data_IF_751429957697
#
_entry.id   IF_751429957697
#
_cell.length_a   1.000
_cell.length_b   1.000
_cell.length_c   1.000
_cell.angle_alpha   90.00
_cell.angle_beta   90.00
_cell.angle_gamma   90.00
#
_symmetry.space_group_name_H-M   'P 1'
#
loop_
_entity.id
_entity.type
_entity.pdbx_description
1 polymer ?
#
# COMPACT_ATOMS: atom_id res chain seq x y z
N UNK A 1 -14.08 -5.39 0.18
CA UNK A 1 -13.31 -5.31 -0.82
C UNK A 1 -13.87 -4.98 -1.49
N UNK A 2 -12.87 -4.30 -2.71
CA UNK A 2 -13.57 -4.27 -4.47
C UNK A 2 -14.59 -4.53 -4.98
N UNK A 3 -15.35 -3.98 -5.11
CA UNK A 3 -16.29 -4.81 -5.98
C UNK A 3 -16.18 -5.19 -7.45
N UNK A 4 -16.45 -5.93 -7.59
CA UNK A 4 -16.24 -7.03 -9.24
C UNK A 4 -15.55 -6.07 -10.26
N UNK A 5 -16.78 -5.07 -9.91
CA UNK A 5 -16.23 -4.10 -11.25
C UNK A 5 -15.60 -2.97 -11.08
N UNK A 6 -14.37 -3.26 -10.22
CA UNK A 6 -13.07 -2.20 -10.07
C UNK A 6 -11.92 -3.18 -10.56
N UNK A 7 -12.07 -4.80 -10.72
CA UNK A 7 -11.13 -5.31 -11.28
C UNK A 7 -11.19 -5.48 -12.78
N UNK A 8 -12.63 -5.07 -13.49
CA UNK A 8 -12.60 -4.90 -14.40
C UNK A 8 -12.34 -3.64 -15.39
N UNK A 9 -12.25 -2.34 -14.73
CA UNK A 9 -11.70 -1.52 -14.78
C UNK A 9 -10.60 -1.35 -16.12
N UNK A 10 -10.11 -0.59 -16.82
CA UNK A 10 -9.42 -0.31 -17.77
C UNK A 10 -7.81 -0.20 -16.64
N UNK A 11 -6.88 -0.74 -16.79
CA UNK A 11 -5.56 -1.09 -16.14
C UNK A 11 -5.10 0.35 -15.52
N UNK A 12 -5.37 1.27 -16.68
CA UNK A 12 -4.91 2.62 -16.50
C UNK A 12 -5.87 3.52 -15.24
N UNK A 13 -7.24 3.01 -15.54
CA UNK A 13 -8.12 3.82 -14.57
C UNK A 13 -7.72 3.09 -13.26
N UNK A 14 -7.82 1.82 -13.25
CA UNK A 14 -7.47 1.46 -12.00
C UNK A 14 -6.29 1.95 -11.09
N UNK A 15 -5.28 2.08 -11.70
CA UNK A 15 -4.17 2.14 -11.25
C UNK A 15 -4.20 3.31 -10.83
N UNK A 16 -4.83 4.83 -11.75
CA UNK A 16 -4.74 6.17 -11.25
C UNK A 16 -5.50 6.11 -9.66
N UNK A 17 -6.96 5.56 -9.83
CA UNK A 17 -7.08 5.44 -8.48
C UNK A 17 -6.46 4.77 -7.18
N UNK A 18 -5.60 3.60 -7.62
CA UNK A 18 -4.90 3.30 -6.79
C UNK A 18 -3.95 3.86 -5.72
N UNK A 19 -3.69 4.68 -7.19
CA UNK A 19 -1.87 5.77 -6.93
C UNK A 19 -2.35 6.91 -6.10
N UNK A 20 -3.50 7.73 -6.44
CA UNK A 20 -4.35 8.49 -5.59
C UNK A 20 -4.60 8.20 -3.90
N UNK A 21 -4.95 7.17 -3.99
CA UNK A 21 -5.51 6.29 -2.74
C UNK A 21 -4.34 6.06 -2.17
N UNK A 22 -3.48 5.41 -2.50
CA UNK A 22 -1.74 4.93 -2.04
C UNK A 22 -1.44 6.23 -1.87
N UNK A 23 -1.10 7.27 -2.08
CA UNK A 23 -0.72 8.30 -1.75
C UNK A 23 -1.24 9.65 -0.64
N UNK A 24 -2.51 9.50 -0.88
CA UNK A 24 -2.87 9.80 0.31
C UNK A 24 -3.01 9.01 1.85
N UNK A 25 -3.30 7.51 1.57
CA UNK A 25 -2.90 7.19 3.04
C UNK A 25 -1.53 6.87 3.33
N UNK A 26 -0.43 7.02 2.21
CA UNK A 26 1.09 6.99 2.67
C UNK A 26 1.34 8.22 3.07
N UNK A 27 0.24 9.48 2.79
CA UNK A 27 0.98 10.64 3.76
C UNK A 27 0.33 11.18 4.73
N UNK A 28 -1.55 10.48 5.22
CA UNK A 28 -2.07 10.79 6.08
C UNK A 28 -2.21 9.94 7.21
N UNK A 29 -1.71 8.98 6.95
CA UNK A 29 -2.21 7.52 7.54
C UNK A 29 -3.79 7.16 7.35
N UNK A 30 -4.34 5.52 7.94
CA UNK A 30 -5.76 5.89 7.53
C UNK A 30 -6.59 6.44 8.16
N UNK A 31 -6.57 7.12 9.40
CA UNK A 31 -7.48 7.61 9.47
C UNK A 31 -7.54 9.44 9.75
N UNK A 32 -7.08 9.65 9.32
CA UNK A 32 -6.58 10.98 8.72
C UNK A 32 -6.81 11.19 6.86
N UNK A 33 -6.46 9.93 6.34
CA UNK A 33 -6.89 10.31 5.03
C UNK A 33 -8.37 10.47 4.61
N UNK A 34 -8.49 11.39 3.36
CA UNK A 34 -9.52 11.72 2.39
C UNK A 34 -10.09 11.16 1.64
N UNK A 35 -11.38 10.46 1.22
CA UNK A 35 -12.12 10.28 0.49
C UNK A 35 -12.19 11.63 -1.05
N UNK A 36 -12.49 12.34 -0.38
CA UNK A 36 -12.51 13.58 -1.28
C UNK A 36 -11.26 14.01 -2.37
N UNK A 37 -10.55 13.83 -1.36
CA UNK A 37 -9.39 14.12 -1.67
C UNK A 37 -8.79 13.27 -2.70
N UNK A 38 -8.53 11.79 -2.65
CA UNK A 38 -8.61 10.92 -3.36
C UNK A 38 -9.38 10.86 -4.86
N UNK A 39 -10.56 11.50 -4.25
CA UNK A 39 -11.45 11.19 -5.57
C UNK A 39 -11.19 12.70 -6.17
N UNK A 40 -11.02 13.49 -5.91
CA UNK A 40 -9.99 14.95 -7.24
C UNK A 40 -9.01 14.37 -7.72
N UNK A 41 -7.82 13.92 -7.07
CA UNK A 41 -6.39 13.60 -7.25
C UNK A 41 -6.70 12.23 -7.89
N UNK A 42 -7.31 11.48 -8.22
CA UNK A 42 -7.55 10.14 -9.15
C UNK A 42 -8.88 10.86 -10.65
N UNK A 43 -9.41 11.67 -10.40
CA UNK A 43 -9.85 12.91 -11.25
C UNK A 43 -11.36 11.91 -11.56
N UNK A 44 -11.82 11.33 -10.57
CA UNK A 44 -13.28 10.65 -10.97
C UNK A 44 -14.40 11.34 -10.32
N UNK A 45 -15.69 10.90 -10.38
CA UNK A 45 -16.54 11.73 -9.48
C UNK A 45 -16.97 11.07 -8.37
N UNK A 46 -17.56 11.71 -7.65
CA UNK A 46 -17.93 10.79 -6.21
C UNK A 46 -18.73 9.53 -5.86
N UNK A 47 -19.65 9.83 -7.08
CA UNK A 47 -20.77 8.39 -7.71
C UNK A 47 -19.86 7.16 -7.96
N UNK A 48 -18.90 7.21 -8.74
CA UNK A 48 -18.38 6.88 -9.09
C UNK A 48 -17.12 5.83 -7.93
N UNK A 49 -16.06 6.83 -6.69
CA UNK A 49 -16.22 5.94 -5.72
C UNK A 49 -16.89 4.93 -5.05
N UNK A 50 -17.81 5.57 -4.28
CA UNK A 50 -19.07 4.23 -3.95
C UNK A 50 -19.53 3.34 -5.16
N UNK A 51 -19.46 3.80 -5.82
CA UNK A 51 -20.01 2.36 -6.84
C UNK A 51 -19.14 1.52 -6.87
N UNK A 52 -17.37 1.67 -6.52
CA UNK A 52 -16.56 0.82 -6.68
C UNK A 52 -16.03 -0.13 -5.49
N UNK A 53 -16.34 0.96 -4.75
CA UNK A 53 -16.05 0.79 -3.31
C UNK A 53 -17.37 0.41 -1.63
N UNK A 54 -17.57 0.07 -0.82
CA UNK A 54 -18.71 0.41 -0.01
C UNK A 54 -18.59 1.57 1.02
N UNK A 55 -16.90 1.34 1.01
CA UNK A 55 -16.77 2.46 2.29
C UNK A 55 -14.86 2.53 2.36
N UNK A 56 -14.80 3.13 3.28
CA UNK A 56 -13.38 4.11 3.19
C UNK A 56 -11.96 2.40 3.58
N UNK A 57 -12.70 1.60 3.97
CA UNK A 57 -12.14 0.39 4.71
C UNK A 57 -11.57 -0.48 3.42
N UNK A 58 -12.93 -0.70 2.41
CA UNK A 58 -12.58 -1.47 1.66
C UNK A 58 -11.78 -0.76 0.27
N UNK A 59 -11.74 0.75 0.10
CA UNK A 59 -10.81 1.38 -0.62
C UNK A 59 -9.07 1.26 -0.16
N UNK A 60 -9.28 1.03 1.46
CA UNK A 60 -7.86 0.97 1.78
C UNK A 60 -7.31 -0.46 2.03
N UNK A 61 -8.40 -1.74 2.06
CA UNK A 61 -7.60 -2.75 1.66
C UNK A 61 -6.86 -3.46 0.01
N UNK A 62 -8.21 -2.70 -0.75
CA UNK A 62 -7.55 -2.81 -2.08
C UNK A 62 -6.74 -2.51 -2.24
N UNK A 63 -5.92 -0.85 -1.86
CA UNK A 63 -4.78 -0.32 -1.93
C UNK A 63 -3.97 -1.00 -1.23
N UNK A 64 -3.98 -1.47 0.28
CA UNK A 64 -2.61 -2.46 0.56
C UNK A 64 -2.36 -3.93 -0.08
N UNK A 65 -3.25 -4.51 -0.63
CA UNK A 65 -3.65 -6.05 -1.76
C UNK A 65 -2.77 -5.63 -2.85
N UNK A 66 -3.36 -4.28 -3.34
CA UNK A 66 -1.94 -3.87 -5.03
C UNK A 66 -0.32 -3.88 -4.38
N UNK A 67 -0.28 -3.16 -2.85
CA UNK A 67 0.96 -2.77 -2.41
C UNK A 67 2.02 -4.20 -2.08
N UNK A 68 1.07 -5.02 -1.62
CA UNK A 68 1.81 -6.20 -1.34
C UNK A 68 1.85 -6.84 -2.81
N UNK A 69 1.51 -6.75 -3.40
CA UNK A 69 1.43 -7.83 -4.54
C UNK A 69 2.62 -7.34 -5.34
N UNK A 70 2.48 -5.67 -5.66
CA UNK A 70 3.91 -5.20 -6.39
C UNK A 70 4.97 -5.29 -5.52
N UNK A 71 5.33 -5.52 -4.45
CA UNK A 71 6.15 -5.79 -3.11
C UNK A 71 6.95 -6.76 -3.56
N UNK A 72 5.66 -7.72 -3.25
CA UNK A 72 6.52 -9.07 -3.97
C UNK A 72 6.57 -9.16 -5.47
N UNK A 73 6.45 -8.81 -6.17
CA UNK A 73 6.79 -8.83 -7.60
C UNK A 73 8.50 -8.36 -7.87
N UNK A 74 8.50 -7.39 -7.12
CA UNK A 74 9.28 -6.24 -7.43
C UNK A 74 10.68 -6.91 -6.71
N UNK A 75 10.57 -7.51 -5.44
CA UNK A 75 11.33 -7.95 -4.70
C UNK A 75 11.30 -9.48 -4.80
N UNK A 76 12.53 -9.76 -5.53
CA UNK A 76 12.71 -11.12 -5.64
C UNK A 76 13.04 -12.06 -4.03
N UNK A 77 12.48 -12.55 -3.43
CA UNK A 77 12.53 -12.85 -2.42
C UNK A 77 13.52 -13.72 -2.19
N UNK A 78 14.26 -14.06 -0.83
CA UNK A 78 15.64 -14.89 -1.25
C UNK A 78 14.90 -16.91 -1.27
N UNK A 79 15.36 -16.92 -2.51
CA UNK A 79 15.31 -18.47 -3.23
C UNK A 79 15.18 -19.40 -1.85
N UNK A 80 14.49 -19.48 -0.78
CA UNK A 80 14.56 -20.31 0.11
C UNK A 80 15.27 -21.79 0.24
N UNK A 81 13.99 -22.37 -1.02
CA UNK A 81 14.10 -23.21 -1.86
C UNK A 81 15.61 -24.15 -1.93
N UNK A 82 16.27 -22.99 -3.02
CA UNK A 82 17.68 -23.62 -3.43
C UNK A 82 19.10 -22.88 -2.82
N UNK A 83 18.43 -22.21 -1.31
CA UNK A 83 19.42 -21.55 -0.79
C UNK A 83 20.73 -22.68 -0.06
N UNK A 84 21.54 -22.25 -0.40
CA UNK A 84 23.10 -23.47 0.23
C UNK A 84 24.01 -22.48 1.08
N UNK A 85 24.89 -22.80 1.74
CA UNK A 85 25.86 -22.40 2.73
C UNK A 85 27.03 -21.68 1.74
N UNK A 86 27.18 -22.00 -0.07
CA UNK A 86 28.18 -21.08 -1.15
C UNK A 86 27.57 -20.34 -1.68
N UNK A 87 26.03 -20.16 -1.98
CA UNK A 87 25.22 -18.71 -2.53
C UNK A 87 24.41 -17.64 -1.33
N UNK A 88 24.43 -18.30 -0.40
CA UNK A 88 24.00 -17.76 0.66
C UNK A 88 24.02 -16.53 0.94
N UNK A 89 25.47 -15.79 1.07
CA UNK A 89 25.84 -14.67 0.81
C UNK A 89 25.57 -13.49 -0.62
N UNK A 90 25.94 -14.24 -1.91
CA UNK A 90 25.16 -13.70 -2.67
C UNK A 90 23.96 -13.29 -3.17
N UNK A 91 22.98 -13.85 -2.81
CA UNK A 91 21.90 -14.42 -2.59
C UNK A 91 21.41 -13.32 -1.82
N UNK A 92 22.05 -12.95 -0.62
CA UNK A 92 21.51 -12.31 0.50
C UNK A 92 21.68 -11.00 -0.53
N UNK A 93 22.95 -10.44 -0.42
CA UNK A 93 23.50 -9.08 -1.20
C UNK A 93 22.37 -8.57 -2.60
N UNK A 94 22.36 -9.34 -3.32
CA UNK A 94 21.01 -9.33 -4.68
C UNK A 94 19.57 -8.92 -4.14
N UNK A 95 19.04 -10.24 -3.32
CA UNK A 95 17.81 -9.76 -2.60
C UNK A 95 17.91 -7.95 -1.46
N UNK A 96 18.97 -8.03 -1.12
CA UNK A 96 19.25 -6.59 -0.40
C UNK A 96 19.69 -5.55 -1.71
N UNK A 97 20.20 -5.70 -2.34
CA UNK A 97 20.14 -4.43 -3.85
C UNK A 97 18.76 -4.17 -4.68
N UNK A 98 18.37 -5.11 -4.73
CA UNK A 98 16.96 -5.18 -5.10
C UNK A 98 15.88 -4.52 -4.25
N UNK A 99 15.74 -5.01 -3.07
CA UNK A 99 14.83 -4.09 -1.64
C UNK A 99 15.31 -2.59 -1.97
N UNK A 100 17.07 -2.32 -1.87
CA UNK A 100 17.48 -0.71 -2.16
C UNK A 100 16.80 0.21 -3.45
N UNK A 101 16.73 -0.69 -4.38
CA UNK A 101 16.34 0.07 -5.88
C UNK A 101 14.89 0.13 -5.43
N UNK A 102 13.96 -0.92 -5.10
CA UNK A 102 12.79 -0.46 -4.87
C UNK A 102 12.72 0.54 -3.95
N UNK A 103 13.03 0.66 -2.79
CA UNK A 103 13.12 1.78 -2.01
C UNK A 103 13.16 3.21 -2.58
N UNK A 104 13.96 3.22 -3.90
CA UNK A 104 14.64 3.92 -4.47
C UNK A 104 13.61 4.91 -5.63
N UNK A 105 12.60 4.29 -5.89
CA UNK A 105 11.53 4.71 -6.97
C UNK A 105 10.55 5.55 -6.72
N UNK A 106 10.74 5.92 -4.98
CA UNK A 106 9.39 6.43 -5.18
C UNK A 106 7.81 6.56 -5.49
N UNK A 107 7.77 5.14 -5.60
CA UNK A 107 6.64 5.02 -6.44
C UNK A 107 5.27 4.52 -4.92
N UNK A 108 4.03 4.91 -5.30
CA UNK A 108 2.73 4.81 -4.36
C UNK A 108 3.14 3.56 -3.56
N UNK A 109 3.21 2.80 -3.81
CA UNK A 109 3.06 1.44 -3.20
C UNK A 109 4.49 1.20 -2.24
N UNK A 110 5.99 1.91 -2.52
CA UNK A 110 6.81 1.81 -2.02
C UNK A 110 6.86 2.52 -1.01
N UNK A 111 6.08 4.01 -1.13
CA UNK A 111 5.48 4.88 0.44
C UNK A 111 4.77 4.09 1.16
N UNK A 112 3.84 3.50 0.52
CA UNK A 112 2.87 3.01 1.78
C UNK A 112 3.25 1.64 2.35
N UNK A 113 4.20 1.07 1.62
CA UNK A 113 5.01 -0.39 2.57
C UNK A 113 6.02 0.39 3.46
N UNK A 114 6.50 1.66 3.82
CA UNK A 114 7.45 2.11 3.96
C UNK A 114 6.63 3.10 5.02
N UNK A 115 5.55 3.58 5.29
CA UNK A 115 4.65 4.18 5.92
C UNK A 115 3.87 2.91 6.64
N UNK A 116 3.56 2.15 6.57
CA UNK A 116 3.17 0.87 7.89
C UNK A 116 3.88 0.75 8.97
N UNK A 117 4.88 0.25 9.02
CA UNK A 117 5.54 0.37 10.37
C UNK A 117 5.84 1.42 11.31
N UNK A 118 5.50 3.02 10.50
CA UNK A 118 5.57 3.81 11.61
C UNK A 118 4.08 3.96 11.73
N UNK A 119 2.61 3.63 10.91
CA UNK A 119 0.80 3.77 11.12
C UNK A 119 1.38 2.73 12.12
N UNK A 120 1.82 1.94 12.10
CA UNK A 120 1.20 0.73 12.75
C UNK A 120 1.32 0.70 14.81
N UNK A 121 2.54 1.94 14.62
CA UNK A 121 2.89 2.68 15.58
C UNK A 121 1.81 3.61 16.64
N UNK A 122 0.97 4.38 15.67
CA UNK A 122 0.03 5.24 16.15
C UNK A 122 -0.86 4.50 17.08
N UNK A 123 -1.45 5.05 18.54
CA UNK A 123 -2.19 4.21 19.42
C UNK A 123 -3.67 4.89 18.53
N UNK A 124 -4.67 4.22 18.55
CA UNK A 124 -5.80 4.25 18.17
C UNK A 124 -6.24 5.57 18.87
N UNK A 125 -6.83 6.34 17.90
CA UNK A 125 -7.99 7.88 18.33
C UNK A 125 -9.05 7.44 18.96
N UNK A 126 -8.43 6.96 20.41
CA UNK A 126 -9.93 6.32 21.11
C UNK A 126 -9.35 5.51 22.38
N UNK A 127 -8.14 5.17 22.83
CA UNK A 127 -7.78 4.51 23.94
C UNK A 127 -7.36 5.83 24.75
N UNK A 128 -8.27 6.18 25.65
CA UNK A 128 -7.82 7.14 26.73
C UNK A 128 -7.28 6.80 27.98
N UNK A 129 -5.69 7.51 27.73
CA UNK A 129 -4.75 7.12 28.66
C UNK A 129 -5.20 8.04 30.09
N UNK A 130 -5.87 6.73 30.80
CA UNK A 130 -6.36 7.28 32.11
C UNK A 130 -5.48 7.39 32.78
N UNK A 131 -5.03 8.74 33.44
CA UNK A 131 -4.21 9.14 34.86
C UNK A 131 -4.11 7.84 35.57
N UNK A 132 -2.55 7.66 35.27
CA UNK A 132 -2.49 6.77 36.76
C UNK A 132 -2.49 7.89 37.96
N UNK A 133 -3.83 7.35 38.88
CA UNK A 133 -3.58 7.89 40.07
C UNK A 133 -2.32 7.02 40.91
#
# INVERSE_FOLDING_TARGET
>A
MARARFDNLEPERREAILAAAGDEFAAHGYSRASLNRIIEAAGISKGSLYYYFDDKADLFASVVMETVERVVEAVHALPLDNLTRTNFWESVRESGLRSIDLMARDEWYVRLAMAFPRLRREPEAGEGVKPAL
#
